data_IF_963515894964
#
_entry.id   IF_963515894964
#
_cell.length_a   1.000
_cell.length_b   1.000
_cell.length_c   1.000
_cell.angle_alpha   90.00
_cell.angle_beta   90.00
_cell.angle_gamma   90.00
#
_symmetry.space_group_name_H-M   'P 1'
#
loop_
_entity.id
_entity.type
_entity.pdbx_description
1 polymer ?
#
# COMPACT_ATOMS: atom_id res chain seq x y z
N UNK A 1 -28.15 5.13 -37.91
CA UNK A 1 -26.89 5.03 -37.51
C UNK A 1 -26.58 6.70 -37.87
N UNK A 2 -26.26 6.65 -36.32
CA UNK A 2 -25.66 8.51 -35.80
C UNK A 2 -24.37 8.87 -35.98
N UNK A 3 -23.68 9.09 -37.35
CA UNK A 3 -22.52 9.82 -37.24
C UNK A 3 -22.09 11.09 -36.19
N UNK A 4 -21.52 10.97 -35.09
CA UNK A 4 -21.10 12.04 -34.35
C UNK A 4 -19.89 12.79 -35.39
N UNK A 5 -20.26 14.42 -35.51
CA UNK A 5 -19.01 14.97 -36.74
C UNK A 5 -18.37 15.17 -35.65
N UNK A 6 -17.34 14.99 -35.28
CA UNK A 6 -16.36 15.28 -34.89
C UNK A 6 -16.13 17.12 -34.47
N UNK A 7 -16.69 17.57 -33.46
CA UNK A 7 -16.59 19.37 -33.55
C UNK A 7 -15.96 19.49 -32.62
N UNK A 8 -14.46 20.10 -32.51
CA UNK A 8 -13.62 20.48 -31.58
C UNK A 8 -14.27 21.33 -30.48
N UNK A 9 -14.88 22.79 -31.10
CA UNK A 9 -15.35 23.56 -30.24
C UNK A 9 -16.58 22.50 -29.08
N UNK A 10 -16.79 21.80 -28.96
CA UNK A 10 -17.79 21.43 -28.31
C UNK A 10 -16.82 20.25 -27.74
N UNK A 11 -16.31 19.74 -27.87
CA UNK A 11 -15.56 18.68 -27.08
C UNK A 11 -14.74 19.39 -26.03
N UNK A 12 -13.99 19.84 -26.63
CA UNK A 12 -12.85 21.11 -25.17
C UNK A 12 -13.71 21.76 -23.95
N UNK A 13 -14.95 22.15 -23.91
CA UNK A 13 -15.29 22.33 -23.05
C UNK A 13 -15.83 21.39 -22.18
N UNK A 14 -16.16 20.36 -22.56
CA UNK A 14 -16.41 18.99 -21.90
C UNK A 14 -15.67 18.41 -21.47
N UNK A 15 -14.15 18.29 -22.01
CA UNK A 15 -13.09 17.64 -21.26
C UNK A 15 -12.72 18.11 -20.18
N UNK A 16 -12.24 19.36 -20.13
CA UNK A 16 -11.90 20.71 -19.39
C UNK A 16 -12.59 20.22 -17.53
N UNK A 17 -13.60 20.33 -17.65
CA UNK A 17 -14.40 19.87 -16.34
C UNK A 17 -14.34 18.32 -16.35
N UNK A 18 -13.84 17.71 -17.19
CA UNK A 18 -13.95 16.29 -16.63
C UNK A 18 -11.93 16.15 -16.34
N UNK A 19 -11.14 16.61 -16.36
CA UNK A 19 -9.78 16.68 -16.31
C UNK A 19 -9.61 17.06 -14.93
N UNK A 20 -10.28 18.29 -14.66
CA UNK A 20 -10.47 18.81 -13.30
C UNK A 20 -10.91 18.07 -12.48
N UNK A 21 -11.93 17.08 -12.83
CA UNK A 21 -12.50 16.39 -11.62
C UNK A 21 -11.61 15.01 -11.52
N UNK A 22 -10.68 14.67 -12.72
CA UNK A 22 -9.87 13.57 -12.36
C UNK A 22 -8.28 14.32 -11.71
N UNK A 23 -8.16 15.25 -12.22
CA UNK A 23 -7.28 15.66 -11.04
C UNK A 23 -7.41 16.29 -9.21
N UNK A 24 -8.90 16.03 -9.06
CA UNK A 24 -8.80 16.05 -7.66
C UNK A 24 -9.15 14.91 -7.01
N UNK A 25 -9.19 13.92 -8.04
CA UNK A 25 -9.57 12.27 -7.95
C UNK A 25 -7.89 11.96 -7.56
N UNK A 26 -6.44 12.34 -7.56
CA UNK A 26 -5.46 11.80 -6.72
C UNK A 26 -5.57 10.86 -5.65
N UNK A 27 -5.90 9.77 -5.86
CA UNK A 27 -6.22 8.63 -4.55
C UNK A 27 -4.84 8.90 -3.50
N UNK A 28 -5.32 9.22 -2.63
CA UNK A 28 -4.46 8.87 -1.08
C UNK A 28 -4.11 7.30 -1.30
N UNK A 29 -3.38 6.81 -1.81
CA UNK A 29 -2.05 5.34 -1.99
C UNK A 29 -1.75 5.56 -0.42
N UNK A 30 -2.53 5.26 0.49
CA UNK A 30 -1.64 4.77 1.87
C UNK A 30 -0.74 4.11 1.90
N UNK A 31 0.68 4.65 2.01
CA UNK A 31 1.55 3.79 1.77
C UNK A 31 2.07 2.50 2.69
N UNK A 32 2.74 1.71 2.39
CA UNK A 32 3.04 0.51 3.66
C UNK A 32 5.02 0.65 3.66
N UNK A 33 5.28 0.79 4.95
CA UNK A 33 6.71 0.51 5.06
C UNK A 33 6.51 -1.10 5.85
N UNK A 34 8.14 -1.69 5.66
CA UNK A 34 8.33 -3.07 6.11
C UNK A 34 9.85 -2.96 6.40
N UNK A 35 10.21 -3.60 7.28
CA UNK A 35 11.16 -4.01 7.82
C UNK A 35 11.18 -5.37 8.64
N UNK A 36 12.67 -6.01 8.94
CA UNK A 36 12.93 -7.14 9.73
C UNK A 36 12.99 -6.38 10.87
N UNK A 37 12.76 -6.61 12.50
CA UNK A 37 12.82 -6.11 13.48
C UNK A 37 12.89 -6.72 14.80
N UNK A 38 13.52 -6.44 15.89
CA UNK A 38 13.54 -6.99 17.19
C UNK A 38 12.61 -5.86 18.43
N UNK A 39 11.96 -6.41 19.04
CA UNK A 39 11.10 -6.10 19.76
C UNK A 39 11.79 -4.97 21.24
N UNK A 40 11.57 -3.75 20.87
CA UNK A 40 12.47 -2.69 21.70
C UNK A 40 11.69 -1.82 22.65
N UNK A 41 10.35 -2.07 22.92
CA UNK A 41 9.47 -0.85 24.11
C UNK A 41 9.03 -2.25 24.76
N UNK A 42 8.70 -1.73 26.00
CA UNK A 42 7.16 -2.40 26.71
C UNK A 42 6.94 -3.52 25.93
N UNK A 43 6.95 -4.70 26.39
CA UNK A 43 5.83 -5.69 25.68
C UNK A 43 6.26 -7.01 25.78
N UNK A 44 5.28 -7.58 25.60
CA UNK A 44 5.19 -9.26 25.84
C UNK A 44 5.12 -10.29 24.74
N UNK A 45 6.35 -9.94 23.95
CA UNK A 45 6.60 -10.35 22.54
C UNK A 45 7.96 -11.28 22.91
N UNK A 46 7.87 -12.20 22.35
CA UNK A 46 9.56 -12.98 23.04
C UNK A 46 10.45 -12.16 21.89
N UNK A 47 11.94 -12.34 22.42
CA UNK A 47 12.77 -11.49 21.75
C UNK A 47 13.32 -12.15 20.40
N UNK A 48 13.15 -11.91 19.28
CA UNK A 48 13.42 -12.56 17.62
C UNK A 48 12.77 -11.78 16.90
N UNK A 49 13.25 -12.19 15.83
CA UNK A 49 13.14 -10.84 14.68
C UNK A 49 11.44 -11.19 14.15
N UNK A 50 11.12 -10.21 13.68
CA UNK A 50 9.44 -10.27 13.39
C UNK A 50 9.51 -9.11 11.96
N UNK A 51 8.76 -10.16 10.92
CA UNK A 51 9.08 -9.08 10.00
C UNK A 51 7.77 -8.35 10.21
N UNK A 52 7.18 -7.05 10.17
CA UNK A 52 6.37 -6.18 10.20
C UNK A 52 5.83 -5.21 8.68
N UNK A 53 4.73 -4.81 9.06
CA UNK A 53 4.42 -3.69 8.07
C UNK A 53 3.37 -2.69 8.74
N UNK A 54 3.74 -2.00 8.43
CA UNK A 54 2.74 -0.42 9.16
C UNK A 54 2.69 0.73 7.85
N UNK A 55 1.36 0.98 8.04
CA UNK A 55 1.24 2.80 7.40
C UNK A 55 2.21 3.68 7.10
N UNK A 56 2.49 3.98 6.29
CA UNK A 56 3.61 5.34 6.08
C UNK A 56 2.77 6.51 6.84
N UNK A 57 2.47 6.66 7.86
CA UNK A 57 1.84 7.60 8.57
C UNK A 57 2.34 7.71 10.39
N UNK A 58 2.41 9.00 10.33
CA UNK A 58 2.67 9.05 11.89
C UNK A 58 1.58 9.69 12.66
N UNK A 59 1.35 8.79 13.68
CA UNK A 59 0.22 9.40 14.62
C UNK A 59 -0.19 10.14 15.35
N UNK A 60 1.73 11.04 15.49
CA UNK A 60 1.77 12.01 16.40
C UNK A 60 1.71 13.56 15.65
N UNK A 61 2.18 13.39 14.66
CA UNK A 61 2.11 15.02 13.79
C UNK A 61 0.58 14.52 12.57
N UNK A 62 0.25 13.63 12.53
CA UNK A 62 -0.37 13.11 11.41
C UNK A 62 -0.24 13.43 9.72
N UNK A 63 1.57 13.47 9.63
CA UNK A 63 2.15 12.96 8.38
C UNK A 63 2.21 11.90 7.44
N UNK A 64 1.49 11.76 6.38
CA UNK A 64 1.71 10.23 5.60
C UNK A 64 3.29 10.62 4.68
N UNK A 65 3.59 9.77 4.52
CA UNK A 65 4.93 9.37 4.19
C UNK A 65 6.45 9.89 4.73
N UNK A 66 5.73 9.44 6.09
CA UNK A 66 6.41 10.29 7.24
C UNK A 66 7.65 9.33 8.13
N UNK A 67 7.26 8.20 8.02
CA UNK A 67 8.64 6.87 8.67
C UNK A 67 9.76 6.08 7.89
N UNK A 68 10.57 7.24 8.49
CA UNK A 68 12.26 6.83 7.63
C UNK A 68 13.17 5.83 9.11
N UNK A 69 13.54 4.88 8.51
CA UNK A 69 13.86 3.47 9.40
C UNK A 69 15.25 3.77 9.42
N UNK A 70 15.27 3.41 11.07
CA UNK A 70 16.55 3.30 12.06
C UNK A 70 17.72 4.32 12.07
N UNK A 71 17.26 5.49 11.69
CA UNK A 71 18.23 6.75 11.60
C UNK A 71 19.59 6.78 12.62
N UNK A 72 19.28 5.68 14.01
CA UNK A 72 19.87 5.65 14.45
C UNK A 72 20.96 4.71 15.36
N UNK A 73 20.56 3.97 14.19
CA UNK A 73 21.02 2.82 13.68
C UNK A 73 21.42 1.60 15.27
N UNK A 74 20.09 1.81 15.91
CA UNK A 74 19.77 0.96 17.04
C UNK A 74 19.74 -0.26 16.12
N UNK A 75 20.07 -1.46 17.14
CA UNK A 75 20.40 -2.94 16.69
C UNK A 75 18.97 -3.51 16.30
N UNK A 76 18.06 -2.87 17.58
CA UNK A 76 16.74 -3.79 16.98
C UNK A 76 15.72 -3.17 16.17
N UNK A 77 16.50 -2.23 15.65
CA UNK A 77 15.53 -0.86 14.90
C UNK A 77 14.62 -0.21 15.58
N UNK A 78 13.90 0.78 14.76
CA UNK A 78 13.40 2.01 14.89
C UNK A 78 12.60 2.56 13.93
N UNK A 79 11.26 3.10 14.09
CA UNK A 79 10.87 4.06 13.03
C UNK A 79 10.61 5.60 13.35
N UNK A 80 11.36 6.36 12.73
CA UNK A 80 11.46 7.42 13.07
C UNK A 80 10.86 8.50 12.25
N UNK A 81 10.07 9.03 12.86
CA UNK A 81 9.14 10.13 12.27
C UNK A 81 9.47 11.50 11.96
N UNK A 82 10.07 11.81 10.25
CA UNK A 82 11.16 12.85 9.59
C UNK A 82 10.61 14.13 10.13
N UNK A 83 9.38 14.82 10.23
CA UNK A 83 8.64 15.84 11.15
C UNK A 83 8.43 15.91 12.40
N UNK A 84 8.52 15.42 12.65
CA UNK A 84 8.35 15.53 14.39
C UNK A 84 9.02 14.45 15.27
N UNK A 85 10.28 13.93 14.91
CA UNK A 85 11.62 12.88 15.20
C UNK A 85 10.54 12.03 16.66
N UNK A 86 9.56 11.65 16.06
CA UNK A 86 8.58 10.88 17.41
C UNK A 86 9.66 9.33 16.68
N UNK A 87 10.09 8.42 17.70
CA UNK A 87 10.29 7.21 17.27
C UNK A 87 9.37 6.13 17.96
N UNK A 88 9.49 5.23 17.25
CA UNK A 88 8.55 4.07 17.16
C UNK A 88 9.56 2.99 17.27
N UNK A 89 8.75 1.95 18.04
CA UNK A 89 9.13 0.56 17.99
C UNK A 89 8.97 -0.19 17.10
N UNK A 90 10.28 -0.81 16.45
CA UNK A 90 9.88 -1.07 15.19
C UNK A 90 9.23 -2.49 14.95
N UNK A 91 8.74 -3.48 16.14
CA UNK A 91 7.83 -4.57 16.14
C UNK A 91 6.52 -4.50 16.47
N UNK A 92 6.27 -3.46 17.77
CA UNK A 92 5.04 -3.02 18.36
C UNK A 92 4.42 -1.39 17.64
N UNK A 93 5.25 -0.70 17.28
CA UNK A 93 4.88 0.66 16.33
C UNK A 93 4.54 1.20 18.02
N UNK A 94 4.81 1.10 19.07
CA UNK A 94 4.55 1.99 20.27
C UNK A 94 5.60 3.26 20.03
N UNK A 95 4.99 4.65 20.29
CA UNK A 95 6.33 5.77 20.60
C UNK A 95 7.40 5.31 21.43
N UNK A 96 8.47 5.69 21.25
CA UNK A 96 9.45 5.08 22.55
C UNK A 96 9.72 6.14 23.47
N UNK A 97 8.39 6.54 24.05
CA UNK A 97 8.35 7.41 25.31
C UNK A 97 8.48 6.42 26.68
N UNK A 98 8.23 7.23 27.87
CA UNK A 98 7.88 6.46 28.86
C UNK A 98 6.37 6.34 29.10
N UNK A 99 5.44 7.19 28.20
CA UNK A 99 4.34 7.14 28.07
C UNK A 99 3.97 7.27 27.05
N UNK A 100 3.63 5.69 25.59
CA UNK A 100 3.64 5.90 24.71
C UNK A 100 2.57 7.40 24.21
N UNK A 101 2.66 7.79 23.25
CA UNK A 101 1.96 9.09 22.60
C UNK A 101 1.00 8.74 21.87
N UNK A 102 1.80 7.58 21.14
CA UNK A 102 0.87 7.13 19.66
C UNK A 102 1.39 5.13 19.34
N UNK A 103 0.82 5.27 18.45
CA UNK A 103 1.24 3.34 18.00
C UNK A 103 0.70 3.76 16.53
N UNK A 104 2.22 3.41 15.61
CA UNK A 104 1.70 2.99 14.07
C UNK A 104 0.35 1.86 13.85
N UNK A 105 -0.17 2.03 12.82
CA UNK A 105 -1.18 1.30 11.91
C UNK A 105 -0.70 0.24 11.62
N UNK A 106 -0.56 -0.97 12.51
CA UNK A 106 0.06 -2.26 11.39
C UNK A 106 -1.03 -2.45 10.22
N UNK A 107 -0.76 -2.99 8.69
CA UNK A 107 -1.17 -3.95 8.28
C UNK A 107 -1.99 -4.99 8.78
N UNK A 108 -3.47 -5.11 8.37
CA UNK A 108 -4.30 -5.91 8.75
C UNK A 108 -3.93 -7.40 8.28
N UNK A 109 -3.91 -8.29 8.91
CA UNK A 109 -3.97 -9.47 8.73
C UNK A 109 -4.89 -9.82 7.54
N UNK A 110 -6.38 -9.27 7.44
CA UNK A 110 -7.60 -9.16 6.73
C UNK A 110 -7.45 -9.13 5.01
N UNK A 111 -6.71 -7.82 5.11
CA UNK A 111 -6.19 -7.46 3.96
C UNK A 111 -5.01 -8.14 3.14
N UNK A 112 -4.11 -8.58 3.76
CA UNK A 112 -3.38 -10.04 3.18
C UNK A 112 -4.11 -11.11 2.45
N UNK A 113 -4.99 -11.69 3.26
CA UNK A 113 -5.83 -12.64 2.69
C UNK A 113 -6.66 -11.98 1.52
N UNK A 114 -7.13 -11.13 1.49
CA UNK A 114 -8.69 -10.71 0.24
C UNK A 114 -7.33 -10.65 -0.99
N UNK A 115 -5.93 -10.06 -0.47
CA UNK A 115 -4.94 -10.01 -2.02
C UNK A 115 -4.63 -10.68 -2.48
N UNK A 116 -4.20 -11.81 -1.69
CA UNK A 116 -3.62 -12.84 -2.05
C UNK A 116 -5.40 -14.47 -2.66
N UNK A 117 -6.04 -13.92 -2.17
CA UNK A 117 -7.53 -14.58 -2.48
C UNK A 117 -7.59 -13.98 -4.40
N UNK A 118 -7.41 -12.71 -4.20
CA UNK A 118 -7.73 -11.75 -5.54
C UNK A 118 -6.84 -12.88 -6.61
N UNK A 119 -5.32 -12.14 -6.22
CA UNK A 119 -4.31 -12.83 -7.22
C UNK A 119 -4.31 -14.49 -7.89
N UNK A 120 -4.35 -15.34 -6.96
CA UNK A 120 -5.09 -16.60 -7.12
C UNK A 120 -5.73 -16.87 -8.47
N UNK A 121 -7.06 -16.03 -8.17
CA UNK A 121 -8.12 -16.24 -9.27
C UNK A 121 -7.58 -15.88 -10.44
N UNK A 122 -7.14 -14.53 -10.51
CA UNK A 122 -6.65 -13.56 -11.69
C UNK A 122 -5.31 -14.62 -12.49
N UNK A 123 -4.23 -15.43 -11.92
CA UNK A 123 -3.96 -16.84 -12.44
C UNK A 123 -4.38 -17.77 -12.65
N UNK A 124 -5.31 -18.00 -12.10
CA UNK A 124 -6.23 -19.33 -12.82
C UNK A 124 -6.68 -18.71 -14.19
N UNK A 125 -7.58 -17.68 -14.21
CA UNK A 125 -8.10 -16.85 -15.36
C UNK A 125 -7.22 -16.96 -16.33
N UNK A 126 -6.09 -16.14 -16.28
CA UNK A 126 -5.37 -16.24 -17.51
C UNK A 126 -4.68 -17.57 -17.99
N UNK A 127 -4.69 -18.62 -16.64
CA UNK A 127 -4.54 -19.81 -17.43
C UNK A 127 -5.52 -20.66 -18.01
N UNK A 128 -6.75 -20.62 -18.15
CA UNK A 128 -7.73 -21.07 -18.80
C UNK A 128 -7.95 -20.38 -20.30
N UNK A 129 -7.73 -19.31 -20.50
CA UNK A 129 -7.59 -18.12 -21.82
C UNK A 129 -6.68 -18.70 -22.60
N UNK A 130 -5.41 -18.81 -21.69
CA UNK A 130 -4.39 -19.53 -22.75
C UNK A 130 -4.79 -20.96 -22.88
N UNK A 131 -5.40 -21.74 -22.25
CA UNK A 131 -5.99 -23.28 -22.69
C UNK A 131 -7.05 -23.43 -23.95
N UNK A 132 -7.59 -22.14 -23.92
CA UNK A 132 -8.74 -22.06 -24.74
C UNK A 132 -8.30 -21.03 -26.32
N UNK A 133 -7.16 -20.66 -26.40
CA UNK A 133 -6.51 -20.14 -27.35
C UNK A 133 -5.53 -21.37 -27.77
N UNK A 134 -5.29 -22.07 -27.23
CA UNK A 134 -4.40 -23.27 -28.16
C UNK A 134 -5.12 -24.62 -28.23
N UNK A 135 -6.81 -24.91 -27.68
CA UNK A 135 -7.30 -25.67 -28.40
C UNK A 135 -8.36 -25.11 -29.34
N UNK A 136 -8.36 -23.75 -29.88
CA UNK A 136 -9.40 -23.45 -30.98
C UNK A 136 -8.26 -22.68 -31.96
N UNK A 137 -7.09 -23.09 -31.86
CA UNK A 137 -5.92 -23.11 -32.89
C UNK A 137 -5.75 -24.71 -33.79
N UNK A 138 -5.81 -25.22 -33.07
CA UNK A 138 -6.30 -26.84 -32.98
C UNK A 138 -6.80 -27.30 -34.37
N UNK A 139 -8.19 -26.99 -33.50
CA UNK A 139 -9.86 -27.18 -34.43
C UNK A 139 -9.46 -26.20 -35.36
N UNK A 140 -8.72 -25.51 -36.32
CA UNK A 140 -8.96 -24.37 -37.39
C UNK A 140 -8.01 -25.10 -38.52
N UNK A 141 -6.94 -26.52 -37.86
CA UNK A 141 -5.85 -27.60 -38.61
C UNK A 141 -6.79 -28.19 -39.61
N UNK A 142 -7.86 -28.99 -38.62
CA UNK A 142 -7.84 -29.72 -39.13
C UNK A 142 -9.60 -29.52 -40.22
#
# INVERSE_FOLDING_TARGET
MLIFKNNPTIIIPLLIPVLLLFLVLQAVNAGYVSHTAYPSSINKLVYKEYRVFFLDYCPLCKENDSLVWNIKKTFEGEWTCKYCDADYCAVTGYDKTKHPRGQLIKKDKKYDKKTKKGKKKVKIAKKKDKKKDKKDKEKIRN
#
